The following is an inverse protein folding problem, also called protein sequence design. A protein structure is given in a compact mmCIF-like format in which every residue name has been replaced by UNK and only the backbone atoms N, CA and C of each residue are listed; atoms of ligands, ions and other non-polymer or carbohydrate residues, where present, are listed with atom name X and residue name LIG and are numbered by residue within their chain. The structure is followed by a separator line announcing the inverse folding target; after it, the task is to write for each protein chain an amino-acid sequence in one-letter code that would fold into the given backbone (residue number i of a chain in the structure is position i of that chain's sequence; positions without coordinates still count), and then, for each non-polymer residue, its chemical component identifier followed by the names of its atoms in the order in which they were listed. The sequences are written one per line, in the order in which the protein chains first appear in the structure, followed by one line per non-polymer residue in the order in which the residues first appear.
data_IF_876877491560
#
_entry.id   IF_876877491560
#
_cell.length_a   1.000
_cell.length_b   1.000
_cell.length_c   1.000
_cell.angle_alpha   90.00
_cell.angle_beta   90.00
_cell.angle_gamma   90.00
#
_symmetry.space_group_name_H-M   'P 1'
#
loop_
_entity.id
_entity.type
_entity.pdbx_description
1 polymer ?
#
# COMPACT_ATOMS: atom_id res chain seq x y z
N UNK A 1 51.00 50.26 50.70
CA UNK A 1 51.40 48.92 49.44
C UNK A 1 49.86 48.38 49.52
N UNK A 2 49.03 48.62 48.62
CA UNK A 2 48.16 48.51 48.21
C UNK A 2 47.95 47.55 46.65
N UNK A 3 47.74 46.15 46.83
CA UNK A 3 47.68 45.23 46.02
C UNK A 3 46.33 45.02 45.28
N UNK A 4 46.27 45.60 44.04
CA UNK A 4 45.26 45.51 42.80
C UNK A 4 44.89 44.06 42.27
N UNK A 5 44.35 42.71 42.91
CA UNK A 5 43.97 41.83 42.13
C UNK A 5 43.10 42.14 41.03
N UNK A 6 43.32 42.09 39.71
CA UNK A 6 42.45 42.21 38.53
C UNK A 6 41.48 40.56 38.29
N UNK A 7 40.46 40.19 38.61
CA UNK A 7 39.30 39.61 38.15
C UNK A 7 39.55 39.78 36.67
N UNK A 8 39.77 38.39 35.88
CA UNK A 8 39.63 38.26 34.46
C UNK A 8 38.07 37.12 34.61
N UNK A 9 36.95 37.68 33.69
CA UNK A 9 35.76 36.65 33.64
C UNK A 9 36.26 35.68 32.70
N UNK A 10 36.30 34.94 32.76
CA UNK A 10 36.12 34.02 31.42
C UNK A 10 34.55 33.87 30.95
N UNK A 11 34.67 34.00 29.94
CA UNK A 11 33.57 33.86 29.27
C UNK A 11 33.25 32.05 28.51
N UNK A 12 32.64 31.46 29.15
CA UNK A 12 31.95 30.32 28.84
C UNK A 12 31.38 30.50 27.58
N UNK A 13 31.48 30.29 26.47
CA UNK A 13 30.63 30.44 24.80
C UNK A 13 30.04 29.18 24.98
N UNK A 14 29.06 28.66 25.53
CA UNK A 14 28.30 27.66 25.29
C UNK A 14 27.89 27.69 24.10
N UNK A 15 28.83 26.75 22.82
CA UNK A 15 28.50 26.34 21.47
C UNK A 15 26.79 25.43 21.97
N UNK A 16 25.98 25.84 21.37
CA UNK A 16 24.69 25.07 21.41
C UNK A 16 24.54 24.44 19.94
N UNK A 17 25.30 22.78 19.73
CA UNK A 17 24.84 22.09 18.85
C UNK A 17 23.52 22.34 18.61
N UNK A 18 22.98 22.77 17.61
CA UNK A 18 21.56 22.33 17.24
C UNK A 18 21.85 20.63 16.88
N UNK A 19 21.14 20.25 17.40
CA UNK A 19 21.05 18.39 16.74
C UNK A 19 19.73 18.95 15.26
N UNK A 20 19.99 18.99 14.56
CA UNK A 20 19.06 18.68 13.52
C UNK A 20 18.91 17.27 13.37
N UNK A 21 17.30 16.82 13.81
CA UNK A 21 16.68 16.26 13.90
C UNK A 21 16.15 15.43 12.22
N UNK A 22 16.91 15.20 11.84
CA UNK A 22 16.42 14.88 9.98
C UNK A 22 15.62 13.94 9.70
N UNK A 23 14.31 14.88 9.94
CA UNK A 23 12.84 14.21 9.60
C UNK A 23 13.01 12.49 8.77
N UNK A 24 13.31 11.76 9.50
CA UNK A 24 13.74 10.38 9.01
C UNK A 24 12.21 9.61 8.18
N UNK A 25 12.20 10.45 6.87
CA UNK A 25 11.06 10.39 5.88
C UNK A 25 11.29 9.19 5.16
N UNK A 26 10.36 7.83 5.14
CA UNK A 26 10.52 6.86 4.69
C UNK A 26 10.54 6.73 3.39
N UNK A 27 11.97 6.39 2.81
CA UNK A 27 12.62 6.55 1.51
C UNK A 27 12.00 5.51 0.75
N UNK A 28 11.39 6.27 -0.23
CA UNK A 28 10.53 5.24 -1.66
C UNK A 28 11.38 5.22 -2.85
N UNK A 29 12.71 5.27 -2.71
CA UNK A 29 14.03 5.11 -4.14
C UNK A 29 13.49 3.78 -4.37
N UNK A 30 13.36 2.52 -3.10
CA UNK A 30 13.18 0.89 -3.68
C UNK A 30 11.94 0.82 -4.98
N UNK A 31 11.00 2.01 -4.63
CA UNK A 31 9.26 1.41 -5.44
C UNK A 31 9.82 1.89 -6.62
N UNK A 32 9.97 0.68 -7.41
CA UNK A 32 9.51 0.87 -9.18
C UNK A 32 8.37 1.98 -9.44
N UNK A 33 8.71 2.21 -10.34
CA UNK A 33 7.76 3.50 -11.33
C UNK A 33 7.32 4.59 -10.44
N UNK A 34 8.36 4.47 -9.52
CA UNK A 34 7.94 5.99 -8.75
C UNK A 34 7.43 7.50 -9.92
N UNK A 35 8.19 7.40 -10.86
CA UNK A 35 7.94 8.71 -11.70
C UNK A 35 6.82 7.96 -12.69
N UNK A 36 5.54 7.40 -12.43
CA UNK A 36 5.09 7.33 -13.19
C UNK A 36 4.04 7.72 -13.80
N UNK A 37 4.26 8.03 -15.11
CA UNK A 37 3.18 8.93 -16.09
C UNK A 37 2.00 8.78 -16.61
N UNK A 38 1.52 6.89 -15.92
CA UNK A 38 -0.19 6.83 -15.82
C UNK A 38 -1.01 7.55 -14.77
N UNK A 39 -2.20 7.48 -14.90
CA UNK A 39 -3.54 8.72 -14.96
C UNK A 39 -4.15 7.93 -14.00
N UNK A 40 -4.47 6.51 -13.80
CA UNK A 40 -5.16 5.66 -13.15
C UNK A 40 -5.04 5.46 -11.98
N UNK A 41 -5.54 5.34 -10.62
CA UNK A 41 -5.45 4.45 -9.76
C UNK A 41 -6.38 2.99 -9.25
N UNK A 42 -5.97 2.34 -9.47
CA UNK A 42 -6.80 1.01 -9.81
C UNK A 42 -7.11 -0.22 -8.41
N UNK A 43 -7.83 -0.40 -7.34
CA UNK A 43 -7.72 -1.39 -6.64
C UNK A 43 -8.11 -2.48 -7.64
N UNK A 44 -7.51 -3.72 -7.61
CA UNK A 44 -7.44 -5.14 -8.36
C UNK A 44 -7.64 -6.25 -7.47
N UNK A 45 -8.54 -7.30 -7.91
CA UNK A 45 -8.69 -7.87 -6.25
C UNK A 45 -10.00 -8.93 -6.25
N UNK A 46 -10.45 -9.32 -5.01
CA UNK A 46 -11.39 -10.63 -5.26
C UNK A 46 -12.95 -9.47 -4.53
N UNK A 47 -13.71 -10.40 -3.88
CA UNK A 47 -14.97 -9.94 -3.52
C UNK A 47 -14.35 -9.45 -2.58
N UNK A 48 -13.19 -8.70 -1.68
CA UNK A 48 -12.59 -8.11 -0.99
C UNK A 48 -12.42 -6.73 -1.59
N UNK A 49 -12.00 -6.95 -2.55
CA UNK A 49 -11.95 -5.49 -3.59
C UNK A 49 -13.16 -5.03 -4.19
N UNK A 50 -14.02 -5.91 -4.75
CA UNK A 50 -15.37 -6.05 -5.44
C UNK A 50 -16.62 -4.63 -3.71
N UNK A 51 -15.97 -5.21 -2.66
CA UNK A 51 -16.52 -4.60 -1.82
C UNK A 51 -18.17 -5.48 -1.04
N UNK A 52 -18.20 -7.16 -1.32
CA UNK A 52 -19.37 -7.71 -0.91
C UNK A 52 -19.27 -7.83 0.53
N UNK A 53 -20.43 -7.63 0.69
CA UNK A 53 -20.97 -7.05 2.28
C UNK A 53 -21.48 -5.77 3.10
N UNK A 54 -20.46 -5.09 1.96
CA UNK A 54 -20.80 -2.77 2.02
C UNK A 54 -21.96 -2.52 1.12
N UNK A 55 -22.55 -1.68 1.56
CA UNK A 55 -23.82 -0.77 1.02
C UNK A 55 -23.17 0.09 -0.38
N UNK A 56 -23.59 0.74 -0.99
CA UNK A 56 -23.07 1.97 -2.25
C UNK A 56 -22.30 2.30 -1.94
N UNK A 57 -21.13 2.77 -2.33
CA UNK A 57 -19.71 3.64 -2.12
C UNK A 57 -19.43 3.21 -1.15
N UNK A 58 -19.49 2.00 -0.17
CA UNK A 58 -19.04 1.43 1.41
C UNK A 58 -17.45 0.75 0.73
N UNK A 59 -17.19 0.37 -0.04
CA UNK A 59 -16.19 -0.27 -0.62
C UNK A 59 -14.92 0.28 -0.42
N UNK A 60 -14.05 -0.72 -0.25
CA UNK A 60 -12.09 -0.06 0.20
C UNK A 60 -12.08 1.10 -1.25
N UNK A 61 -12.65 0.83 -2.17
CA UNK A 61 -11.70 1.44 -3.74
C UNK A 61 -12.26 2.71 -3.46
N UNK A 62 -13.48 2.50 -3.23
CA UNK A 62 -14.66 4.01 -3.10
C UNK A 62 -14.22 4.81 -1.92
N UNK A 63 -14.06 4.47 -0.93
CA UNK A 63 -13.74 5.43 0.29
C UNK A 63 -12.17 5.49 0.55
N UNK A 64 -11.42 5.05 -0.77
CA UNK A 64 -10.06 4.82 -1.17
C UNK A 64 -10.05 6.40 -1.64
N UNK A 65 -10.46 6.35 -2.59
CA UNK A 65 -10.81 7.34 -3.57
C UNK A 65 -11.30 8.94 -2.98
N UNK A 66 -12.51 8.73 -2.08
CA UNK A 66 -12.71 9.73 -1.37
C UNK A 66 -11.15 10.37 -0.11
N UNK A 67 -10.94 9.58 0.19
CA UNK A 67 -9.99 9.48 0.39
C UNK A 67 -8.87 9.74 0.18
N UNK A 68 -7.98 10.18 -0.77
CA UNK A 68 -7.38 10.32 -1.69
C UNK A 68 -7.55 11.75 -2.72
N UNK A 69 -8.97 11.89 -2.48
CA UNK A 69 -9.44 12.67 -3.43
C UNK A 69 -9.10 13.00 -5.02
N UNK A 70 -8.78 11.62 -5.42
CA UNK A 70 -8.67 11.10 -6.90
C UNK A 70 -9.94 10.03 -6.91
N UNK A 71 -10.26 10.03 -8.05
CA UNK A 71 -10.90 8.85 -8.90
C UNK A 71 -9.92 7.51 -8.59
N UNK A 72 -10.45 6.45 -8.00
CA UNK A 72 -10.03 4.85 -7.64
C UNK A 72 -10.81 4.22 -8.80
N UNK A 73 -10.06 3.04 -9.39
CA UNK A 73 -11.17 2.55 -10.04
C UNK A 73 -11.01 1.06 -9.44
N UNK A 74 -12.26 0.69 -9.33
CA UNK A 74 -12.68 -1.12 -8.33
C UNK A 74 -12.84 -2.01 -9.44
N UNK A 75 -11.76 -2.38 -9.33
CA UNK A 75 -11.83 -4.04 -10.64
C UNK A 75 -11.67 -5.07 -9.82
N UNK A 76 -11.86 -4.97 -8.69
CA UNK A 76 -12.75 -6.54 -7.74
C UNK A 76 -13.75 -7.36 -8.82
N UNK A 77 -13.36 -8.85 -8.53
CA UNK A 77 -14.42 -9.99 -9.47
C UNK A 77 -14.45 -10.54 -8.02
N UNK A 78 -16.12 -10.78 -7.74
CA UNK A 78 -15.90 -11.99 -6.52
C UNK A 78 -15.27 -13.03 -6.80
N UNK A 79 -14.82 -14.27 -6.15
CA UNK A 79 -14.58 -15.39 -6.07
C UNK A 79 -13.16 -15.33 -7.24
N UNK A 80 -12.04 -14.56 -7.42
CA UNK A 80 -11.18 -14.38 -8.12
C UNK A 80 -9.99 -15.20 -7.16
N UNK A 81 -9.28 -16.07 -8.12
CA UNK A 81 -8.15 -16.63 -7.43
C UNK A 81 -6.83 -15.66 -8.28
N UNK A 82 -5.86 -15.67 -7.85
CA UNK A 82 -4.71 -15.17 -8.37
C UNK A 82 -4.59 -15.84 -9.65
N UNK A 83 -4.62 -17.06 -10.32
CA UNK A 83 -4.95 -17.53 -11.86
C UNK A 83 -6.11 -16.85 -12.56
N UNK A 84 -7.49 -16.28 -12.14
CA UNK A 84 -8.50 -16.11 -13.03
C UNK A 84 -8.51 -14.46 -12.80
N UNK A 85 -8.14 -14.16 -12.08
CA UNK A 85 -7.36 -12.26 -12.11
C UNK A 85 -6.45 -12.35 -12.64
N UNK A 86 -5.42 -13.24 -12.86
CA UNK A 86 -4.28 -12.61 -14.18
C UNK A 86 -4.84 -12.89 -15.56
N UNK A 87 -5.66 -13.88 -15.59
CA UNK A 87 -6.55 -13.64 -16.95
C UNK A 87 -7.11 -12.74 -17.65
N UNK A 88 -7.36 -12.09 -16.56
CA UNK A 88 -8.44 -10.39 -17.07
C UNK A 88 -7.30 -9.27 -16.72
N UNK A 89 -5.94 -9.26 -16.07
CA UNK A 89 -5.44 -8.06 -15.42
C UNK A 89 -5.25 -7.38 -16.96
N UNK A 90 -5.15 -7.64 -18.08
CA UNK A 90 -4.99 -7.23 -19.62
C UNK A 90 -5.92 -5.76 -19.93
N UNK A 91 -7.43 -6.34 -19.41
CA UNK A 91 -8.53 -5.87 -19.58
C UNK A 91 -8.78 -4.75 -18.79
N UNK A 92 -8.48 -5.26 -17.78
CA UNK A 92 -8.88 -4.73 -16.50
C UNK A 92 -8.21 -3.64 -15.56
N UNK A 93 -6.92 -4.14 -15.95
CA UNK A 93 -6.07 -3.19 -15.46
C UNK A 93 -5.02 -2.14 -16.96
N UNK A 94 -4.10 -3.13 -17.24
CA UNK A 94 -3.38 -2.72 -18.13
C UNK A 94 -3.31 -1.59 -19.44
N UNK A 95 -4.62 -1.58 -19.89
CA UNK A 95 -5.53 -1.18 -20.82
C UNK A 95 -5.51 0.28 -20.31
N UNK A 96 -6.44 0.77 -18.79
CA UNK A 96 -6.45 2.00 -18.14
C UNK A 96 -5.49 2.98 -17.96
N UNK A 97 -4.33 2.77 -18.19
CA UNK A 97 -3.11 3.87 -18.52
C UNK A 97 -2.84 3.90 -16.49
N UNK A 98 -2.31 2.58 -15.81
CA UNK A 98 -2.23 2.90 -14.52
C UNK A 98 -1.21 3.59 -14.19
N UNK A 99 -1.32 4.59 -13.08
CA UNK A 99 -0.25 5.61 -12.59
C UNK A 99 0.10 3.91 -11.04
N UNK A 100 -1.22 3.82 -10.51
CA UNK A 100 -0.88 2.78 -9.27
C UNK A 100 -1.62 1.56 -9.46
N UNK A 101 -1.22 0.87 -8.89
CA UNK A 101 -2.46 -0.55 -8.87
C UNK A 101 -2.24 -1.18 -7.16
N UNK A 102 -3.20 -1.20 -6.43
CA UNK A 102 -3.32 -1.65 -5.61
C UNK A 102 -3.95 -3.07 -5.04
N UNK A 103 -2.85 -4.18 -5.59
CA UNK A 103 -3.48 -5.75 -5.54
C UNK A 103 -3.36 -6.37 -4.34
N UNK A 104 -4.88 -6.90 -4.41
CA UNK A 104 -5.15 -7.49 -2.80
C UNK A 104 -6.12 -8.83 -3.58
N UNK A 105 -5.22 -10.11 -3.30
CA UNK A 105 -5.62 -10.99 -3.71
C UNK A 105 -4.68 -12.47 -2.86
N UNK A 106 -5.27 -13.73 -3.23
CA UNK A 106 -5.12 -14.96 -2.50
C UNK A 106 -5.59 -15.67 -1.75
N UNK A 107 -6.89 -14.52 -1.26
CA UNK A 107 -8.03 -15.37 -0.32
C UNK A 107 -8.75 -16.71 -0.92
N UNK A 108 -9.23 -16.26 -2.14
CA UNK A 108 -10.15 -17.86 -2.54
C UNK A 108 -8.58 -18.80 -2.99
N UNK A 109 -7.93 -18.34 -3.22
CA UNK A 109 -6.56 -19.22 -3.64
C UNK A 109 -6.38 -20.16 -2.11
N UNK A 110 -6.28 -19.35 -0.94
CA UNK A 110 -6.36 -20.40 0.33
C UNK A 110 -7.33 -21.14 1.01
N UNK A 111 -8.86 -20.57 0.37
CA UNK A 111 -9.96 -21.26 0.34
C UNK A 111 -10.05 -22.18 -0.41
N UNK A 112 -9.71 -22.53 -1.60
CA UNK A 112 -9.67 -23.21 -2.69
C UNK A 112 -8.34 -24.18 -2.32
N UNK A 113 -7.95 -24.20 -1.72
CA UNK A 113 -6.24 -25.02 -1.38
C UNK A 113 -5.45 -24.87 -2.54
N UNK A 114 -5.29 -24.09 -2.83
CA UNK A 114 -4.18 -23.69 -4.47
C UNK A 114 -2.82 -24.01 -3.96
N UNK A 115 -2.15 -24.60 -4.24
CA UNK A 115 -0.25 -24.48 -4.29
C UNK A 115 0.02 -23.13 -3.97
N UNK A 116 0.85 -23.16 -2.98
CA UNK A 116 0.87 -21.82 -2.35
C UNK A 116 2.24 -20.93 -3.38
N UNK A 117 2.73 -22.64 -3.86
CA UNK A 117 3.65 -21.81 -5.25
C UNK A 117 3.58 -21.38 -6.33
N UNK A 118 1.66 -21.85 -6.63
CA UNK A 118 1.28 -21.41 -7.86
C UNK A 118 0.69 -20.20 -7.50
N UNK A 119 0.00 -19.58 -6.20
CA UNK A 119 -0.39 -18.45 -5.97
C UNK A 119 0.92 -17.59 -5.83
N UNK A 120 1.53 -17.74 -5.17
CA UNK A 120 2.94 -16.86 -5.44
C UNK A 120 3.62 -16.53 -7.00
N UNK A 121 3.21 -17.95 -8.25
CA UNK A 121 3.80 -17.29 -9.27
C UNK A 121 3.10 -16.38 -10.12
N UNK A 122 1.59 -16.46 -9.84
CA UNK A 122 0.70 -15.98 -10.14
C UNK A 122 0.58 -14.11 -9.76
N UNK A 123 0.86 -13.90 -8.52
CA UNK A 123 0.84 -12.91 -7.70
C UNK A 123 2.34 -12.17 -8.54
N UNK A 124 3.05 -12.61 -8.13
CA UNK A 124 4.43 -11.90 -9.08
C UNK A 124 4.08 -11.41 -10.42
N UNK A 125 3.82 -12.28 -11.48
CA UNK A 125 3.54 -12.34 -12.51
C UNK A 125 2.01 -10.69 -12.62
N UNK A 126 1.50 -10.91 -11.78
CA UNK A 126 0.55 -9.34 -11.94
C UNK A 126 1.64 -8.38 -11.57
N UNK A 127 2.23 -8.54 -10.38
CA UNK A 127 3.27 -7.33 -10.08
C UNK A 127 4.20 -7.31 -11.35
N UNK A 128 4.53 -7.83 -11.72
CA UNK A 128 5.55 -7.73 -12.82
C UNK A 128 4.88 -6.91 -13.88
N UNK A 129 3.90 -7.79 -15.04
CA UNK A 129 3.15 -7.16 -15.82
C UNK A 129 2.90 -5.73 -15.08
N UNK A 130 2.22 -5.43 -14.15
CA UNK A 130 1.52 -3.99 -14.31
C UNK A 130 3.42 -3.26 -14.00
N UNK A 131 3.95 -3.52 -13.36
CA UNK A 131 5.24 -2.35 -13.55
C UNK A 131 5.88 -2.19 -15.18
N UNK A 132 5.57 -3.20 -15.69
CA UNK A 132 6.28 -2.85 -17.43
C UNK A 132 5.27 -2.29 -17.61
N UNK A 133 3.85 -1.96 -17.31
CA UNK A 133 3.10 -0.92 -18.01
C UNK A 133 3.46 0.35 -17.72
N UNK A 134 4.66 0.67 -16.47
CA UNK A 134 5.02 1.80 -15.82
C UNK A 134 4.56 2.01 -14.74
N UNK A 135 3.35 1.26 -13.91
CA UNK A 135 2.85 1.59 -12.88
C UNK A 135 3.41 1.31 -11.12
N UNK A 136 3.13 2.17 -10.62
CA UNK A 136 3.81 1.62 -9.49
C UNK A 136 2.51 0.99 -8.48
N UNK A 137 3.33 -0.37 -7.99
CA UNK A 137 2.65 -1.55 -7.17
C UNK A 137 2.66 -1.37 -5.76
N UNK A 138 1.14 -1.39 -5.06
CA UNK A 138 0.92 -2.13 -3.94
C UNK A 138 0.61 -3.18 -3.51
N UNK A 139 1.04 -4.16 -2.81
CA UNK A 139 0.78 -5.89 -2.30
C UNK A 139 0.10 -5.21 -1.24
N UNK A 140 -1.25 -5.60 -1.01
CA UNK A 140 -2.24 -5.19 0.27
C UNK A 140 -1.91 -7.04 0.69
N UNK A 141 -1.21 -7.12 1.69
CA UNK A 141 -0.93 -8.22 3.02
C UNK A 141 -2.41 -8.55 3.48
N UNK A 142 -2.70 -9.91 3.17
CA UNK A 142 -3.92 -10.34 3.85
C UNK A 142 -3.57 -11.74 4.97
N UNK A 143 -3.70 -11.51 6.14
CA UNK A 143 -3.46 -12.60 6.73
C UNK A 143 -4.53 -13.72 6.92
N UNK A 144 -4.27 -15.06 6.56
CA UNK A 144 -4.95 -16.31 6.09
C UNK A 144 -4.71 -17.11 7.28
N UNK A 145 -5.64 -17.90 7.42
CA UNK A 145 -5.38 -18.72 8.52
C UNK A 145 -5.32 -17.88 10.31
N UNK A 146 -5.97 -18.95 11.30
CA UNK A 146 -5.93 -18.91 12.27
C UNK A 146 -4.53 -19.15 13.32
N UNK A 147 -3.83 -20.44 12.80
CA UNK A 147 -2.52 -20.87 13.59
C UNK A 147 -1.33 -20.42 12.64
N UNK A 148 -1.40 -20.44 11.36
CA UNK A 148 0.16 -20.58 10.77
C UNK A 148 -0.58 -19.11 9.71
N UNK A 149 0.55 -18.35 9.39
CA UNK A 149 0.58 -17.40 8.15
C UNK A 149 1.79 -17.95 7.22
N UNK A 150 1.36 -18.79 6.57
CA UNK A 150 1.74 -19.07 5.03
C UNK A 150 2.05 -17.91 3.98
N UNK A 151 0.84 -17.09 4.46
CA UNK A 151 0.71 -16.07 3.07
C UNK A 151 1.55 -14.87 3.39
N UNK A 152 1.60 -14.42 4.44
CA UNK A 152 2.26 -12.97 4.51
C UNK A 152 3.49 -13.02 3.89
N UNK A 153 4.27 -13.73 4.35
CA UNK A 153 6.10 -13.52 3.78
C UNK A 153 6.12 -13.60 2.71
N UNK A 154 4.51 -14.49 1.60
CA UNK A 154 4.88 -14.26 0.31
C UNK A 154 4.58 -12.81 -0.37
N UNK A 155 3.28 -12.13 0.29
CA UNK A 155 3.19 -11.17 -0.12
C UNK A 155 4.20 -9.79 0.39
N UNK A 156 5.25 -9.71 1.27
CA UNK A 156 6.30 -9.07 2.06
C UNK A 156 7.51 -9.65 0.84
N UNK A 157 7.60 -10.86 0.61
CA UNK A 157 9.06 -11.31 -0.07
C UNK A 157 8.49 -10.75 -1.38
N UNK A 158 7.29 -11.02 -2.39
CA UNK A 158 7.01 -9.95 -3.61
C UNK A 158 7.30 -8.53 -3.92
N UNK A 159 6.63 -7.95 -2.55
CA UNK A 159 6.57 -6.59 -2.61
C UNK A 159 8.48 -6.23 -2.49
N UNK A 160 9.26 -6.73 -1.78
CA UNK A 160 10.26 -6.39 -1.71
C UNK A 160 11.48 -6.61 -2.86
N UNK A 161 10.81 -7.73 -3.41
CA UNK A 161 12.33 -7.83 -4.80
C UNK A 161 11.71 -7.52 -5.88
N UNK A 162 10.24 -6.98 -5.85
CA UNK A 162 9.64 -6.21 -7.14
C UNK A 162 9.56 -4.77 -7.31
N UNK A 163 10.30 -4.24 -5.64
CA UNK A 163 9.95 -2.78 -5.45
C UNK A 163 8.34 -2.09 -5.61
N UNK A 164 7.36 -3.23 -4.91
CA UNK A 164 6.16 -2.30 -5.07
C UNK A 164 6.22 -2.15 -3.38
N UNK A 165 5.40 -1.28 -2.65
CA UNK A 165 4.90 -0.97 -1.54
C UNK A 165 4.45 -2.35 -1.24
N UNK A 166 4.40 -2.53 0.43
CA UNK A 166 4.01 -3.57 1.02
C UNK A 166 2.95 -3.05 2.31
N UNK A 167 1.68 -3.43 1.98
CA UNK A 167 0.91 -2.73 3.12
C UNK A 167 0.25 -4.38 3.91
N UNK A 168 0.94 -4.03 5.42
CA UNK A 168 0.59 -5.41 5.89
C UNK A 168 -0.84 -5.71 6.37
N UNK A 169 -1.19 -7.30 6.44
CA UNK A 169 -2.47 -7.16 7.29
C UNK A 169 -3.99 -6.09 7.07
N UNK A 170 -4.16 -6.28 6.05
CA UNK A 170 -5.32 -5.33 5.61
C UNK A 170 -6.56 -5.64 6.46
N UNK A 171 -6.47 -6.25 6.76
CA UNK A 171 -7.94 -7.27 7.34
C UNK A 171 -7.24 -7.79 9.09
N UNK A 172 -6.61 -6.71 9.57
CA UNK A 172 -6.22 -7.13 11.08
C UNK A 172 -7.25 -6.37 11.94
N UNK A 173 -8.24 -7.70 12.59
CA UNK A 173 -9.12 -7.06 13.82
C UNK A 173 -10.13 -7.27 12.99
N UNK A 174 -10.41 -6.82 11.61
CA UNK A 174 -11.88 -6.87 10.86
C UNK A 174 -12.50 -8.14 11.54
N UNK A 175 -12.09 -9.42 11.33
CA UNK A 175 -12.77 -10.38 10.83
C UNK A 175 -13.33 -11.01 11.88
N UNK A 176 -12.67 -10.65 13.16
CA UNK A 176 -12.77 -10.96 14.65
C UNK A 176 -14.18 -9.98 15.65
N UNK A 177 -14.38 -9.05 14.63
CA UNK A 177 -15.45 -7.89 15.38
C UNK A 177 -16.51 -8.75 14.60
N UNK A 178 -17.53 -8.48 15.33
CA UNK A 178 -18.60 -8.66 14.47
C UNK A 178 -19.58 -7.20 13.96
N UNK A 179 -18.59 -6.48 14.42
CA UNK A 179 -19.50 -4.71 14.31
C UNK A 179 -19.08 -4.62 13.01
N UNK A 180 -17.71 -5.41 12.43
CA UNK A 180 -16.88 -4.62 11.66
C UNK A 180 -16.94 -5.95 10.18
N UNK A 181 -17.72 -6.88 10.44
CA UNK A 181 -18.23 -8.24 9.45
C UNK A 181 -19.24 -7.71 8.97
N UNK A 182 -19.66 -8.23 7.85
CA UNK A 182 -20.73 -8.51 7.01
C UNK A 182 -21.05 -10.18 7.65
N UNK A 183 -20.16 -11.05 7.03
CA UNK A 183 -20.11 -12.99 7.41
C UNK A 183 -18.64 -12.97 7.88
N UNK A 184 -18.38 -14.15 7.95
CA UNK A 184 -16.95 -14.85 8.60
C UNK A 184 -15.79 -14.33 7.31
N UNK A 185 -15.66 -14.21 5.87
CA UNK A 185 -15.32 -13.67 5.32
C UNK A 185 -14.67 -12.40 4.67
N UNK A 186 -16.19 -11.71 5.33
CA UNK A 186 -16.24 -10.60 4.36
C UNK A 186 -16.52 -9.27 5.41
N UNK A 187 -15.97 -8.05 5.23
CA UNK A 187 -16.02 -6.80 6.23
C UNK A 187 -17.33 -6.63 5.78
N UNK A 188 -17.93 -5.66 6.64
CA UNK A 188 -19.24 -4.73 6.04
C UNK A 188 -18.47 -3.00 5.72
N UNK A 189 -19.46 -2.06 5.77
CA UNK A 189 -19.04 -0.96 5.51
C UNK A 189 -17.69 -0.14 6.60
N UNK A 190 -18.11 -0.25 7.54
CA UNK A 190 -17.16 -0.41 8.47
C UNK A 190 -15.76 -0.76 8.62
N UNK A 191 -15.46 -1.74 8.16
CA UNK A 191 -14.83 -2.91 8.38
C UNK A 191 -13.93 -2.36 6.84
N UNK A 192 -14.56 -1.81 5.83
CA UNK A 192 -14.11 -1.67 4.25
C UNK A 192 -13.28 0.04 4.39
N UNK A 193 -14.34 0.33 5.52
CA UNK A 193 -13.38 1.89 5.86
C UNK A 193 -12.22 1.71 6.48
N UNK A 194 -11.81 1.04 7.49
CA UNK A 194 -10.53 0.51 7.64
C UNK A 194 -9.62 -0.08 6.87
N UNK A 195 -10.22 -0.39 6.24
CA UNK A 195 -9.28 -1.23 4.64
C UNK A 195 -8.45 0.39 4.29
N UNK A 196 -9.28 0.81 3.93
CA UNK A 196 -9.10 1.98 3.00
C UNK A 196 -8.44 3.06 4.25
N UNK A 197 -8.25 3.31 5.05
CA UNK A 197 -7.61 3.99 5.70
C UNK A 197 -5.92 3.42 5.96
N UNK A 198 -6.15 1.83 6.35
CA UNK A 198 -4.64 1.18 6.32
C UNK A 198 -3.88 1.66 5.03
N UNK A 199 -4.59 1.44 4.03
CA UNK A 199 -4.43 1.49 2.45
C UNK A 199 -3.46 2.86 2.15
N UNK A 200 -4.76 4.16 2.40
CA UNK A 200 -4.68 5.50 2.58
C UNK A 200 -3.11 6.15 3.23
N UNK A 201 -3.00 5.26 3.94
CA UNK A 201 -2.08 5.87 4.65
C UNK A 201 -0.32 5.78 4.69
N UNK A 202 -0.45 4.36 3.63
CA UNK A 202 0.74 4.10 3.18
C UNK A 202 0.82 5.26 1.53
N UNK A 203 -0.46 4.76 0.72
CA UNK A 203 -0.13 5.30 -0.51
C UNK A 203 -0.29 6.84 -0.53
N UNK A 204 -1.11 7.59 0.19
CA UNK A 204 -1.01 9.21 0.28
C UNK A 204 0.64 9.61 0.21
N UNK A 205 1.35 9.25 1.25
CA UNK A 205 2.98 9.83 0.95
C UNK A 205 3.29 9.47 -0.01
N UNK A 206 2.98 7.87 -0.55
CA UNK A 206 3.60 7.57 -1.78
C UNK A 206 3.68 8.49 -2.73
N UNK A 207 2.40 9.08 -3.25
CA UNK A 207 1.72 9.64 -4.21
C UNK A 207 2.39 10.96 -3.81
N UNK A 208 2.72 11.92 -3.07
CA UNK A 208 3.11 12.94 -2.82
C UNK A 208 4.44 12.73 -3.11
N UNK A 209 5.60 12.16 -3.11
CA UNK A 209 6.48 11.58 -3.09
C UNK A 209 6.29 11.32 -4.64
N UNK A 210 6.07 11.05 -5.47
CA UNK A 210 5.92 10.32 -6.49
C UNK A 210 5.76 11.50 -7.64
N UNK A 211 4.67 12.72 -7.21
CA UNK A 211 4.21 13.95 -7.78
C UNK A 211 5.83 14.70 -7.64
N UNK A 212 5.97 14.84 -6.26
CA UNK A 212 7.30 15.90 -6.30
C UNK A 212 8.57 15.74 -7.42
N UNK A 213 8.80 14.38 -7.19
CA UNK A 213 9.94 13.91 -8.41
C UNK A 213 9.23 14.26 -9.71
N UNK A 214 8.05 13.86 -10.08
CA UNK A 214 7.52 14.27 -11.34
C UNK A 214 7.87 15.91 -11.93
N UNK A 215 7.65 16.82 -10.81
CA UNK A 215 7.48 18.01 -10.88
C UNK A 215 9.10 18.42 -11.05
N UNK A 216 10.04 17.89 -10.30
CA UNK A 216 11.31 17.94 -10.45
C UNK A 216 12.33 17.69 -11.71
N UNK A 217 11.44 16.69 -12.54
CA UNK A 217 12.26 16.30 -13.80
C UNK A 217 11.47 17.31 -14.87
N UNK A 218 10.21 17.78 -14.80
CA UNK A 218 10.19 19.27 -15.49
C UNK A 218 10.40 20.83 -15.51
N UNK A 219 11.80 20.93 -14.83
CA UNK A 219 11.98 21.94 -14.35
C UNK A 219 13.94 22.04 -14.43
N UNK A 220 14.62 20.62 -14.88
CA UNK A 220 15.75 20.37 -14.98
C UNK A 220 16.14 19.92 -16.34
#
# INVERSE_FOLDING_TARGET
MIFHRSARRFWLSVAVAGCLYGCGGESYDAIRNLGSAGRTIICFGDSLTEGLGSGPGEDYPAVLSQRLGVPVINAGHRGDTTATALSRLAADVLAKNPRLVVVMLGGNDFLRQVPLSETKTHLEEIVRRTQERGAMVVVSGIRLGLFTDEYSPIFEDIASRRGALYVPNVLKGILSDAKLRNDRIHPNGSGYRLIAERIAAQVQPLLQEADRRRRGFVHG
#
